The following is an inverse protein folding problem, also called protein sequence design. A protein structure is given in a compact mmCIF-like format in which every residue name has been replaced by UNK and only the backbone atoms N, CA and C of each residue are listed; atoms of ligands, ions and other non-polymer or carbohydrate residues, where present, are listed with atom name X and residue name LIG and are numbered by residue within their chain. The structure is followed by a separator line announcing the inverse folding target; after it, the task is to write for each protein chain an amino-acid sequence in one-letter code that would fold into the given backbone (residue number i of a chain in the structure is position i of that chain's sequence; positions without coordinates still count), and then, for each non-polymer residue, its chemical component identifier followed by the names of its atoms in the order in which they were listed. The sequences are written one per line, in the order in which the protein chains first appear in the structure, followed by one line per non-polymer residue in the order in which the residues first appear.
data_IF_551891116819
#
_entry.id   IF_551891116819
#
_cell.length_a   1.000
_cell.length_b   1.000
_cell.length_c   1.000
_cell.angle_alpha   90.00
_cell.angle_beta   90.00
_cell.angle_gamma   90.00
#
_symmetry.space_group_name_H-M   'P 1'
#
loop_
_entity.id
_entity.type
_entity.pdbx_description
1 polymer ?
#
# COMPACT_ATOMS: atom_id res chain seq x y z
N UNK A 1 -5.95 -19.99 13.41
CA UNK A 1 -5.15 -20.08 12.60
C UNK A 1 -5.73 -20.46 11.19
N UNK A 2 -6.35 -19.42 10.35
CA UNK A 2 -6.91 -19.46 8.98
C UNK A 2 -6.21 -18.79 8.04
N UNK A 3 -5.63 -19.32 6.75
CA UNK A 3 -5.25 -18.38 5.45
C UNK A 3 -6.74 -17.89 4.76
N UNK A 4 -6.04 -16.67 4.47
CA UNK A 4 -7.25 -15.43 4.31
C UNK A 4 -6.54 -14.69 3.21
N UNK A 5 -7.34 -14.43 1.95
CA UNK A 5 -6.85 -13.47 0.81
C UNK A 5 -7.81 -12.55 0.98
N UNK A 6 -7.16 -11.33 0.98
CA UNK A 6 -7.40 -9.89 0.59
C UNK A 6 -7.24 -9.00 -0.56
N UNK A 7 -8.10 -8.73 -1.38
CA UNK A 7 -7.91 -8.60 -2.50
C UNK A 7 -8.37 -6.79 -2.50
N UNK A 8 -7.66 -6.13 -3.44
CA UNK A 8 -7.20 -4.71 -3.11
C UNK A 8 -6.48 -4.27 -2.11
N UNK A 9 -5.09 -3.46 -2.09
CA UNK A 9 -4.18 -3.11 -1.70
C UNK A 9 -4.33 -1.73 -1.38
N UNK A 10 -5.76 -1.03 -1.62
CA UNK A 10 -6.07 0.52 -0.93
C UNK A 10 -6.45 0.52 0.41
N UNK A 11 -6.52 1.99 0.95
CA UNK A 11 -6.62 1.71 2.12
C UNK A 11 -7.66 0.82 3.22
N UNK A 12 -8.84 0.24 2.57
CA UNK A 12 -9.63 -0.23 3.41
C UNK A 12 -8.94 -1.66 3.37
N UNK A 13 -8.55 -1.96 2.24
CA UNK A 13 -7.75 -3.63 2.36
C UNK A 13 -6.70 -3.63 2.94
N UNK A 14 -5.58 -2.59 3.31
CA UNK A 14 -4.43 -2.41 3.94
C UNK A 14 -4.54 -2.63 5.21
N UNK A 15 -5.72 -1.90 5.56
CA UNK A 15 -6.06 -1.49 7.23
C UNK A 15 -7.17 -2.94 7.62
N UNK A 16 -7.68 -4.20 6.91
CA UNK A 16 -8.22 -5.03 6.98
C UNK A 16 -7.03 -6.18 7.11
N UNK A 17 -6.22 -6.00 6.12
CA UNK A 17 -5.07 -7.15 6.32
C UNK A 17 -4.37 -6.99 7.75
N UNK A 18 -3.48 -5.62 8.00
CA UNK A 18 -3.25 -5.49 9.27
C UNK A 18 -3.91 -5.85 10.54
N UNK A 19 -5.20 -5.81 10.27
CA UNK A 19 -6.34 -6.27 11.28
C UNK A 19 -6.21 -7.67 11.71
N UNK A 20 -6.60 -8.55 10.80
CA UNK A 20 -6.14 -9.90 10.62
C UNK A 20 -4.55 -10.43 10.88
N UNK A 21 -3.63 -9.48 10.59
CA UNK A 21 -2.40 -10.18 10.93
C UNK A 21 -2.19 -10.18 12.31
N UNK A 22 -2.53 -8.99 13.41
CA UNK A 22 -2.62 -8.50 14.98
C UNK A 22 -3.62 -8.94 15.48
N UNK A 23 -4.89 -10.13 14.94
CA UNK A 23 -5.44 -10.96 15.07
C UNK A 23 -4.73 -12.67 15.22
N UNK A 24 -3.81 -12.70 14.31
CA UNK A 24 -3.21 -14.23 14.26
C UNK A 24 -3.82 -14.94 13.34
N UNK A 25 -3.95 -14.57 12.33
CA UNK A 25 -4.16 -14.99 11.04
C UNK A 25 -2.88 -14.91 10.06
N UNK A 26 -3.13 -15.92 9.17
CA UNK A 26 -2.08 -16.40 7.65
C UNK A 26 -2.74 -15.30 6.55
N UNK A 27 -2.09 -14.02 6.25
CA UNK A 27 -2.75 -13.35 5.08
C UNK A 27 -1.82 -13.12 4.28
N UNK A 28 -2.64 -13.02 2.96
CA UNK A 28 -2.06 -12.70 1.33
C UNK A 28 -2.87 -11.22 1.28
N UNK A 29 -2.25 -10.00 0.67
CA UNK A 29 -2.91 -9.30 -0.21
C UNK A 29 -2.70 -8.99 -1.35
N UNK A 30 -4.01 -9.06 -2.44
CA UNK A 30 -3.22 -9.07 -3.67
C UNK A 30 -4.15 -7.86 -3.93
N UNK A 31 -3.07 -7.38 -5.08
CA UNK A 31 -3.95 -6.16 -5.59
C UNK A 31 -4.02 -6.35 -7.66
N UNK A 32 -4.29 -5.72 -8.44
CA UNK A 32 -3.76 -5.91 -9.88
C UNK A 32 -3.09 -5.67 -10.54
N UNK A 33 -1.93 -5.15 -9.69
CA UNK A 33 -0.43 -4.84 -9.93
C UNK A 33 -0.33 -3.21 -11.17
N UNK A 34 -0.58 -2.20 -10.57
CA UNK A 34 -0.79 -0.64 -11.32
C UNK A 34 1.26 -0.59 -11.33
N UNK A 35 1.88 -0.73 -12.69
CA UNK A 35 3.19 -0.23 -11.98
C UNK A 35 2.61 1.10 -11.67
N UNK A 36 4.21 1.20 -10.50
CA UNK A 36 4.20 2.61 -9.88
C UNK A 36 4.76 3.23 -11.07
N UNK A 37 4.23 4.73 -10.99
CA UNK A 37 4.77 5.70 -12.07
C UNK A 37 5.86 6.07 -11.50
N UNK A 38 7.32 6.46 -12.27
CA UNK A 38 8.56 6.96 -11.78
C UNK A 38 8.18 8.41 -10.81
N UNK A 39 8.59 8.15 -9.49
CA UNK A 39 9.36 9.51 -8.67
C UNK A 39 9.34 10.61 -9.44
N UNK A 40 8.66 11.85 -9.64
CA UNK A 40 8.96 12.38 -10.60
C UNK A 40 10.25 13.37 -10.49
N UNK A 41 11.12 13.39 -9.32
CA UNK A 41 12.65 13.94 -9.36
C UNK A 41 12.97 13.16 -8.25
N UNK A 42 13.92 12.00 -8.73
CA UNK A 42 14.87 11.44 -7.86
C UNK A 42 15.52 12.53 -6.83
N UNK A 43 15.16 11.83 -5.60
CA UNK A 43 16.36 12.20 -4.46
C UNK A 43 15.45 13.65 -3.78
N UNK A 44 14.26 13.91 -4.26
CA UNK A 44 13.70 15.61 -3.59
C UNK A 44 12.45 14.18 -2.74
N UNK A 45 12.20 15.00 -1.67
CA UNK A 45 10.85 14.47 -0.84
C UNK A 45 9.77 14.80 -1.03
N UNK A 46 8.46 14.41 -0.38
CA UNK A 46 7.29 14.86 -0.79
C UNK A 46 7.04 16.65 -0.78
N UNK A 47 7.78 17.11 0.37
CA UNK A 47 7.93 18.49 0.57
C UNK A 47 8.41 19.16 -0.53
N UNK A 48 9.30 19.06 -0.51
CA UNK A 48 10.33 20.09 -2.05
C UNK A 48 9.46 19.91 -3.19
N UNK A 49 8.91 18.33 -3.50
CA UNK A 49 7.95 18.53 -4.58
C UNK A 49 6.78 19.23 -5.16
N UNK A 50 6.10 19.53 -3.37
CA UNK A 50 4.82 20.53 -3.14
C UNK A 50 5.44 21.76 -3.81
N UNK A 51 6.82 22.20 -3.51
CA UNK A 51 6.84 23.87 -3.59
C UNK A 51 7.77 23.70 -5.18
N UNK A 52 8.11 22.85 -5.79
CA UNK A 52 8.85 22.90 -7.07
C UNK A 52 7.74 22.64 -8.43
N UNK A 53 6.04 22.21 -7.78
CA UNK A 53 5.31 21.46 -8.89
C UNK A 53 3.85 22.38 -8.84
N UNK A 54 3.64 22.94 -8.12
CA UNK A 54 2.81 24.19 -7.66
C UNK A 54 2.77 25.00 -8.87
#
# INVERSE_FOLDING_TARGET
MNRIVVVGSGVSGAHAALTLLERGHDVELWDVGREEKPFPEPGATFHELKDRLA
#
